data_IF_282327001327
#
_entry.id   IF_282327001327
#
_cell.length_a   1.000
_cell.length_b   1.000
_cell.length_c   1.000
_cell.angle_alpha   90.00
_cell.angle_beta   90.00
_cell.angle_gamma   90.00
#
_symmetry.space_group_name_H-M   'P 1'
#
loop_
_entity.id
_entity.type
_entity.pdbx_description
1 polymer ?
#
# COMPACT_ATOMS: atom_id res chain seq x y z
N UNK A 1 63.68 6.37 0.34
CA UNK A 1 64.11 5.75 -0.69
C UNK A 1 62.94 4.78 -0.70
N UNK A 2 62.95 4.23 -1.57
CA UNK A 2 61.58 2.97 -1.84
C UNK A 2 61.42 1.57 -0.90
N UNK A 3 60.65 1.49 -1.03
CA UNK A 3 59.45 0.25 -1.70
C UNK A 3 58.46 0.03 -1.22
N UNK A 4 56.84 -0.05 -1.46
CA UNK A 4 56.08 -1.03 -1.74
C UNK A 4 56.36 -2.69 -2.03
N UNK A 5 55.46 -3.16 -0.89
CA UNK A 5 55.40 -4.65 -1.25
C UNK A 5 53.89 -5.21 -0.80
N UNK A 6 52.16 -5.23 -0.55
CA UNK A 6 51.11 -6.04 -0.41
C UNK A 6 51.47 -7.38 -0.16
N UNK A 7 51.75 -8.25 0.56
CA UNK A 7 50.98 -9.53 0.72
C UNK A 7 49.98 -10.02 1.39
N UNK A 8 48.88 -11.05 1.46
CA UNK A 8 47.24 -10.83 2.07
C UNK A 8 47.30 -11.55 3.34
N UNK A 9 46.37 -10.94 4.24
CA UNK A 9 46.09 -11.88 5.25
C UNK A 9 45.01 -12.97 4.61
N UNK A 10 45.74 -14.31 5.15
CA UNK A 10 45.08 -15.54 5.36
C UNK A 10 43.95 -15.86 6.81
N UNK A 11 42.86 -15.29 6.82
CA UNK A 11 42.13 -15.80 7.97
C UNK A 11 41.83 -17.23 8.07
N UNK A 12 42.44 -18.16 8.76
CA UNK A 12 42.16 -19.58 8.60
C UNK A 12 40.38 -19.50 9.41
N UNK A 13 39.47 -19.64 9.66
CA UNK A 13 38.36 -20.32 10.31
C UNK A 13 38.55 -21.78 11.13
N UNK A 14 38.61 -22.04 12.23
CA UNK A 14 38.56 -23.41 12.63
C UNK A 14 37.00 -23.62 12.65
N UNK A 15 36.90 -25.04 12.23
CA UNK A 15 36.49 -25.94 12.17
C UNK A 15 35.87 -26.75 13.20
N UNK A 16 34.72 -27.00 13.83
CA UNK A 16 33.77 -27.40 13.34
C UNK A 16 33.13 -28.34 14.58
N UNK A 17 31.32 -28.41 13.72
CA UNK A 17 30.41 -29.38 13.86
C UNK A 17 28.96 -29.02 13.75
N UNK A 18 28.05 -29.59 12.83
CA UNK A 18 28.05 -31.36 12.41
C UNK A 18 26.25 -30.75 12.28
N UNK A 19 26.20 -31.13 11.18
CA UNK A 19 24.95 -31.32 10.20
C UNK A 19 24.97 -31.12 8.59
N UNK A 20 25.24 -32.64 8.27
CA UNK A 20 25.20 -32.98 6.97
C UNK A 20 23.50 -32.49 7.04
N UNK A 21 23.20 -32.49 5.92
CA UNK A 21 21.77 -32.05 5.15
C UNK A 21 22.47 -32.45 3.41
N UNK A 22 22.95 -32.57 2.59
CA UNK A 22 22.64 -33.06 1.19
C UNK A 22 21.21 -33.08 1.07
N UNK A 23 21.09 -31.71 0.26
CA UNK A 23 20.37 -31.76 -0.83
C UNK A 23 20.43 -32.23 -2.48
N UNK A 24 20.11 -33.17 -2.71
CA UNK A 24 20.46 -33.27 -4.55
C UNK A 24 19.87 -32.67 -4.97
N UNK A 25 20.62 -31.56 -5.77
CA UNK A 25 19.79 -30.60 -6.83
C UNK A 25 19.97 -31.11 -8.48
N UNK A 26 18.70 -32.40 -8.44
CA UNK A 26 18.01 -32.77 -9.63
C UNK A 26 17.98 -31.66 -10.70
N UNK A 27 18.72 -31.34 -11.85
CA UNK A 27 18.33 -30.52 -12.53
C UNK A 27 17.65 -31.18 -13.62
N UNK A 28 16.63 -31.24 -13.80
CA UNK A 28 16.05 -32.18 -15.32
C UNK A 28 15.73 -30.72 -16.49
N UNK A 29 16.90 -31.34 -17.51
CA UNK A 29 16.91 -30.80 -18.95
C UNK A 29 15.43 -30.18 -19.57
N UNK A 30 15.32 -28.94 -20.03
CA UNK A 30 13.74 -28.23 -20.47
C UNK A 30 13.75 -28.55 -21.80
N UNK A 31 12.51 -29.43 -21.68
CA UNK A 31 11.76 -29.92 -23.19
C UNK A 31 11.38 -28.51 -23.57
N UNK A 32 12.10 -28.14 -24.96
CA UNK A 32 11.55 -27.06 -25.60
C UNK A 32 10.11 -27.88 -26.37
N UNK A 33 9.03 -27.49 -26.03
CA UNK A 33 7.78 -27.62 -26.87
C UNK A 33 7.65 -26.53 -28.45
N UNK A 34 7.57 -27.18 -29.73
CA UNK A 34 7.57 -26.65 -30.27
C UNK A 34 5.68 -26.06 -30.58
N UNK A 35 5.46 -24.90 -31.37
CA UNK A 35 4.28 -24.52 -31.16
C UNK A 35 3.67 -25.36 -32.80
N UNK A 36 2.20 -25.50 -32.35
CA UNK A 36 1.04 -26.34 -33.54
C UNK A 36 -0.01 -25.40 -33.19
N UNK A 37 -0.38 -24.83 -34.57
CA UNK A 37 -1.54 -24.39 -34.87
C UNK A 37 -3.01 -24.87 -35.29
N UNK A 38 -3.61 -24.38 -34.60
CA UNK A 38 -5.07 -24.51 -35.55
C UNK A 38 -5.92 -25.37 -34.97
N UNK A 39 -7.42 -24.70 -34.03
CA UNK A 39 -8.55 -25.48 -34.56
C UNK A 39 -9.26 -26.28 -33.88
N UNK A 40 -10.16 -26.36 -32.72
CA UNK A 40 -11.52 -26.36 -33.17
C UNK A 40 -12.71 -25.98 -32.13
N UNK A 41 -13.35 -25.47 -32.34
CA UNK A 41 -14.83 -25.01 -31.81
C UNK A 41 -15.37 -26.02 -30.60
N UNK A 42 -15.37 -24.96 -29.25
CA UNK A 42 -15.80 -25.68 -28.22
C UNK A 42 -16.71 -24.78 -27.19
N UNK A 43 -18.19 -24.67 -27.42
CA UNK A 43 -18.89 -23.89 -26.95
C UNK A 43 -19.08 -25.08 -25.50
N UNK A 44 -17.99 -24.09 -24.25
CA UNK A 44 -18.56 -24.76 -22.88
C UNK A 44 -19.64 -23.21 -22.06
N UNK A 45 -20.72 -23.75 -21.98
CA UNK A 45 -21.61 -22.37 -20.97
C UNK A 45 -20.78 -23.04 -19.47
N UNK A 46 -20.19 -22.27 -18.89
CA UNK A 46 -19.81 -21.71 -17.89
C UNK A 46 -20.55 -20.62 -16.86
N UNK A 47 -21.46 -21.55 -16.31
CA UNK A 47 -22.49 -20.48 -15.52
C UNK A 47 -21.66 -19.43 -14.45
N UNK A 48 -23.17 -18.96 -14.44
CA UNK A 48 -23.02 -17.82 -13.88
C UNK A 48 -22.49 -18.00 -12.69
N UNK A 49 -20.97 -16.59 -11.97
CA UNK A 49 -21.28 -17.08 -10.43
C UNK A 49 -19.48 -16.46 -10.15
N UNK A 50 -19.64 -15.02 -10.02
CA UNK A 50 -19.15 -13.75 -9.66
C UNK A 50 -18.97 -12.95 -10.60
N UNK A 51 -19.06 -11.98 -11.19
CA UNK A 51 -17.92 -10.86 -12.09
C UNK A 51 -17.19 -10.25 -10.57
N UNK A 52 -15.73 -10.15 -12.02
CA UNK A 52 -14.91 -9.32 -11.16
C UNK A 52 -15.05 -8.03 -10.66
N UNK A 53 -16.46 -7.59 -11.58
CA UNK A 53 -16.56 -6.22 -11.08
C UNK A 53 -16.92 -5.16 -9.86
N UNK A 54 -17.61 -6.61 -8.59
CA UNK A 54 -17.81 -6.38 -7.39
C UNK A 54 -16.69 -5.64 -6.82
N UNK A 55 -15.41 -6.82 -6.84
CA UNK A 55 -14.40 -6.36 -5.75
C UNK A 55 -13.78 -4.99 -6.36
N UNK A 56 -13.32 -4.70 -7.25
CA UNK A 56 -13.06 -3.51 -7.88
C UNK A 56 -13.89 -1.84 -7.23
N UNK A 57 -15.13 -2.15 -7.31
CA UNK A 57 -16.39 -0.91 -6.52
C UNK A 57 -15.88 -1.02 -5.26
N UNK A 58 -16.13 -2.41 -4.32
CA UNK A 58 -16.36 -2.02 -3.06
C UNK A 58 -14.52 -1.48 -2.91
N UNK A 59 -13.59 -1.95 -3.29
CA UNK A 59 -12.19 -1.18 -2.92
C UNK A 59 -12.06 0.20 -3.20
N UNK A 60 -12.71 0.72 -4.00
CA UNK A 60 -12.63 1.82 -4.15
C UNK A 60 -13.79 2.99 -3.06
N UNK A 61 -15.00 2.14 -2.50
CA UNK A 61 -15.79 2.81 -1.96
C UNK A 61 -15.18 2.87 -0.72
N UNK A 62 -14.20 1.42 -0.32
CA UNK A 62 -13.28 1.57 1.15
C UNK A 62 -12.50 2.57 0.99
N UNK A 63 -12.07 3.27 0.16
CA UNK A 63 -10.88 4.48 -0.19
C UNK A 63 -11.83 5.34 -0.06
N UNK A 64 -12.75 6.16 -0.24
CA UNK A 64 -13.37 7.04 -0.49
C UNK A 64 -13.72 7.18 1.28
N UNK A 65 -14.06 5.83 1.67
CA UNK A 65 -14.59 6.06 3.00
C UNK A 65 -13.54 6.08 4.30
N UNK A 66 -12.27 5.45 4.04
CA UNK A 66 -11.49 5.56 4.81
C UNK A 66 -10.93 7.20 4.67
N UNK A 67 -10.65 8.09 3.61
CA UNK A 67 -9.91 9.17 3.57
C UNK A 67 -10.91 10.42 3.73
N UNK A 68 -12.14 10.26 4.16
CA UNK A 68 -13.48 10.92 4.51
C UNK A 68 -13.08 10.85 6.31
N UNK A 69 -13.12 9.25 6.61
CA UNK A 69 -13.01 9.80 7.75
C UNK A 69 -11.56 9.84 8.23
N UNK A 70 -10.33 9.09 7.80
CA UNK A 70 -9.20 10.11 7.99
C UNK A 70 -9.43 11.71 8.55
N UNK A 71 -9.82 11.76 7.61
CA UNK A 71 -9.94 13.76 7.82
C UNK A 71 -10.82 14.29 9.07
N UNK A 72 -11.47 13.66 9.33
CA UNK A 72 -12.60 13.50 10.66
C UNK A 72 -12.21 13.26 11.54
N UNK A 73 -10.97 12.71 11.75
CA UNK A 73 -10.02 12.32 12.90
C UNK A 73 -9.28 13.41 13.41
N UNK A 74 -9.22 13.12 15.03
CA UNK A 74 -8.99 14.41 16.00
C UNK A 74 -7.26 14.39 15.17
N UNK A 75 -6.01 14.99 15.63
CA UNK A 75 -4.84 15.03 15.73
C UNK A 75 -3.91 13.90 15.62
N UNK A 76 -4.30 13.49 17.04
CA UNK A 76 -3.60 12.73 17.58
C UNK A 76 -4.24 11.12 17.11
N UNK A 77 -5.51 10.91 16.61
CA UNK A 77 -6.12 9.83 15.85
C UNK A 77 -5.44 9.63 14.25
N UNK A 78 -5.33 10.88 13.53
CA UNK A 78 -4.30 11.06 12.25
C UNK A 78 -3.43 9.99 12.84
N UNK A 79 -2.63 10.76 13.57
CA UNK A 79 -1.08 10.31 13.53
C UNK A 79 -1.08 8.62 14.20
N UNK A 80 -2.10 8.17 15.08
CA UNK A 80 -2.20 6.70 15.10
C UNK A 80 -2.55 6.15 13.73
N UNK A 81 -3.14 6.39 13.33
CA UNK A 81 -3.76 6.23 11.67
C UNK A 81 -2.31 5.97 11.02
N UNK A 82 -1.91 6.92 11.01
CA UNK A 82 -0.35 6.91 9.99
C UNK A 82 0.82 6.01 10.67
N UNK A 83 1.12 5.89 11.82
CA UNK A 83 1.73 4.83 12.40
C UNK A 83 1.09 3.46 11.92
N UNK A 84 -0.30 3.03 12.00
CA UNK A 84 -0.84 1.89 11.29
C UNK A 84 -0.20 1.62 10.25
N UNK A 85 -0.42 2.26 9.75
CA UNK A 85 0.21 2.58 8.04
C UNK A 85 1.96 2.16 7.86
N UNK A 86 2.31 3.11 8.53
CA UNK A 86 3.96 2.80 8.79
C UNK A 86 4.53 1.02 9.22
N UNK A 87 3.63 1.09 9.94
CA UNK A 87 3.45 -0.76 11.14
C UNK A 87 3.51 -1.49 9.91
N UNK A 88 2.48 -1.02 9.05
CA UNK A 88 1.76 -2.53 8.47
C UNK A 88 2.64 -2.37 6.55
N UNK A 89 3.23 -1.31 6.84
CA UNK A 89 3.88 -1.16 5.05
C UNK A 89 4.97 -0.30 5.13
N UNK A 90 6.01 -0.74 4.66
CA UNK A 90 7.83 -0.73 4.76
C UNK A 90 8.16 0.70 3.86
N UNK A 91 7.07 0.58 2.54
CA UNK A 91 7.11 2.29 1.48
C UNK A 91 5.78 3.25 2.46
N UNK A 92 5.69 3.50 3.59
CA UNK A 92 4.35 3.82 4.06
C UNK A 92 4.56 5.73 3.59
N UNK A 93 5.72 5.90 3.99
CA UNK A 93 6.00 7.27 3.35
C UNK A 93 6.12 7.45 1.77
N UNK A 94 5.70 6.49 1.32
CA UNK A 94 5.48 6.65 -0.19
C UNK A 94 4.41 7.39 -0.75
N UNK A 95 3.34 6.81 0.75
CA UNK A 95 1.68 7.08 0.47
C UNK A 95 1.28 8.14 1.12
N UNK A 96 1.93 9.32 2.09
CA UNK A 96 1.59 10.25 2.30
C UNK A 96 2.87 11.33 2.65
N UNK A 97 2.14 12.60 2.44
CA UNK A 97 3.61 13.52 2.86
C UNK A 97 2.81 14.60 4.05
N UNK A 98 3.60 15.68 4.43
CA UNK A 98 2.99 16.77 5.31
C UNK A 98 2.86 17.84 4.72
N UNK A 99 1.95 18.54 4.66
CA UNK A 99 1.48 19.57 3.90
C UNK A 99 1.96 20.98 4.71
N UNK A 100 1.67 20.80 5.99
CA UNK A 100 2.17 21.67 6.62
C UNK A 100 2.34 20.97 8.32
N UNK A 101 3.40 21.52 9.43
CA UNK A 101 2.64 20.98 11.15
C UNK A 101 1.30 20.74 10.81
N UNK A 102 1.06 19.83 10.94
CA UNK A 102 -0.09 18.95 11.75
C UNK A 102 -1.47 18.91 10.93
N UNK A 103 -0.71 18.85 9.26
CA UNK A 103 -1.71 18.13 8.45
C UNK A 103 -0.91 17.44 7.46
N UNK A 104 -1.47 16.59 7.54
CA UNK A 104 -1.04 15.38 6.68
C UNK A 104 -2.23 15.15 5.24
N UNK A 105 -1.22 14.59 4.05
CA UNK A 105 -1.99 14.51 2.68
C UNK A 105 -2.14 13.03 3.05
N UNK A 106 -2.36 11.93 2.29
CA UNK A 106 -2.63 10.42 2.34
C UNK A 106 -3.46 10.49 0.89
N UNK A 107 -2.25 9.58 0.13
CA UNK A 107 -2.71 9.47 -1.41
C UNK A 107 -3.60 7.75 -1.51
N UNK A 108 -5.03 7.83 -0.60
CA UNK A 108 -5.49 6.86 -0.46
C UNK A 108 -5.84 6.09 -2.03
N UNK A 109 -5.69 6.86 -2.96
CA UNK A 109 -5.79 5.97 -4.94
C UNK A 109 -4.97 5.21 -4.87
N UNK A 110 -3.26 5.40 -4.64
CA UNK A 110 -2.32 4.67 -4.65
C UNK A 110 -2.30 3.39 -4.01
N UNK A 111 -2.84 3.57 -2.72
CA UNK A 111 -2.92 2.67 -1.77
C UNK A 111 -2.98 0.87 -2.13
N UNK A 112 -2.35 -0.10 -1.98
CA UNK A 112 -2.68 -1.41 -2.47
C UNK A 112 -3.67 -1.38 -1.44
N UNK A 113 -5.18 -2.68 -2.14
CA UNK A 113 -6.17 -3.09 -1.64
C UNK A 113 -6.05 -3.67 -0.45
N UNK A 114 -5.06 -4.36 0.09
CA UNK A 114 -4.11 -4.67 1.26
C UNK A 114 -4.15 -4.22 1.94
N UNK A 115 -3.67 -3.08 1.97
CA UNK A 115 -3.25 -1.91 3.28
C UNK A 115 -4.56 -1.04 3.39
N UNK A 116 -5.41 -0.73 2.00
CA UNK A 116 -7.15 -0.32 2.22
C UNK A 116 -7.86 -1.36 3.15
N UNK A 117 -7.64 -3.02 3.08
CA UNK A 117 -8.30 -3.25 4.10
C UNK A 117 -7.62 -3.39 5.25
N UNK A 118 -6.39 -3.19 5.85
CA UNK A 118 -5.53 -3.38 7.20
C UNK A 118 -6.55 -1.75 7.95
N UNK A 119 -5.60 -0.81 7.10
CA UNK A 119 -6.56 0.73 7.70
C UNK A 119 -8.14 0.54 7.99
N UNK A 120 -8.64 -0.01 7.21
CA UNK A 120 -10.09 0.41 7.30
C UNK A 120 -10.66 -1.04 8.91
N UNK A 121 -9.72 -1.71 8.72
CA UNK A 121 -9.70 -2.95 10.12
C UNK A 121 -9.56 -2.21 11.44
N UNK A 122 -8.08 -1.12 11.24
CA UNK A 122 -7.71 -0.43 12.11
C UNK A 122 -9.19 0.52 12.88
N UNK A 123 -9.53 1.51 11.38
CA UNK A 123 -10.48 2.05 12.02
C UNK A 123 -11.76 1.20 12.84
N UNK A 124 -11.83 0.37 12.34
CA UNK A 124 -13.27 -0.68 12.76
C UNK A 124 -13.07 -1.46 14.13
N UNK A 125 -11.26 -1.36 14.51
CA UNK A 125 -11.12 -1.77 15.91
C UNK A 125 -11.22 -1.04 16.78
N UNK A 126 -11.32 0.35 16.31
CA UNK A 126 -11.28 1.76 17.64
C UNK A 126 -12.09 2.40 17.26
N UNK A 127 -13.31 1.39 17.20
CA UNK A 127 -14.68 2.23 16.99
C UNK A 127 -14.68 3.35 16.40
N UNK A 128 -14.15 3.82 14.86
CA UNK A 128 -14.01 5.03 14.31
C UNK A 128 -14.91 4.64 12.89
N UNK A 129 -15.88 3.87 12.58
CA UNK A 129 -15.82 2.85 11.79
C UNK A 129 -17.71 2.63 11.59
N UNK A 130 -18.65 2.72 11.92
CA UNK A 130 -20.09 2.38 12.03
C UNK A 130 -20.52 1.12 11.15
N UNK A 131 -20.09 0.30 10.46
CA UNK A 131 -20.22 -0.40 9.17
C UNK A 131 -19.27 -1.16 8.93
N UNK A 132 -19.72 -2.19 7.79
CA UNK A 132 -19.04 -3.23 7.12
C UNK A 132 -18.54 -2.83 5.80
N UNK A 133 -17.30 -2.74 4.88
CA UNK A 133 -16.68 -1.68 3.87
C UNK A 133 -17.37 -2.20 2.95
N UNK A 134 -18.02 -0.89 2.21
CA UNK A 134 -18.71 -0.06 1.20
C UNK A 134 -20.34 -0.90 1.85
N UNK A 135 -20.47 -1.25 3.14
CA UNK A 135 -22.32 -0.86 3.43
C UNK A 135 -23.31 -0.11 3.31
N UNK A 136 -22.27 1.28 3.39
CA UNK A 136 -22.86 2.82 2.92
C UNK A 136 -23.93 2.92 1.55
N UNK A 137 -24.78 3.41 2.17
CA UNK A 137 -26.06 3.46 0.73
C UNK A 137 -25.23 4.08 -0.33
N UNK A 138 -25.86 4.26 -1.48
CA UNK A 138 -25.38 5.35 -2.69
C UNK A 138 -25.77 6.51 -2.23
N UNK A 139 -26.44 7.45 -1.47
CA UNK A 139 -26.80 8.43 -1.29
C UNK A 139 -25.08 9.05 -0.14
N UNK A 140 -25.07 8.28 0.82
CA UNK A 140 -24.32 8.59 1.55
C UNK A 140 -22.85 8.36 0.63
N UNK A 141 -22.65 7.29 0.45
CA UNK A 141 -21.25 7.17 -0.91
C UNK A 141 -21.37 8.67 -1.54
N UNK A 142 -21.97 9.03 -2.33
CA UNK A 142 -21.87 10.20 -2.49
C UNK A 142 -21.63 11.09 -2.34
N UNK A 143 -22.31 11.40 -0.94
CA UNK A 143 -21.83 12.82 0.44
C UNK A 143 -20.42 12.29 0.33
N UNK A 144 -19.92 11.38 0.62
CA UNK A 144 -18.51 10.85 0.81
C UNK A 144 -17.45 11.38 0.14
N UNK A 145 -17.81 10.94 -1.50
CA UNK A 145 -17.30 11.35 -2.70
C UNK A 145 -17.42 12.81 -2.54
N UNK A 146 -17.96 13.98 -2.37
CA UNK A 146 -18.24 15.01 -2.69
C UNK A 146 -17.38 15.67 -1.19
N UNK A 147 -17.67 15.40 0.00
CA UNK A 147 -16.55 15.96 1.02
C UNK A 147 -15.29 15.45 0.97
N UNK A 148 -14.64 14.41 0.29
CA UNK A 148 -13.35 14.00 -0.14
C UNK A 148 -13.07 15.10 -1.42
N UNK A 149 -13.72 15.23 -2.15
CA UNK A 149 -13.64 16.40 -3.15
C UNK A 149 -13.20 17.46 -2.81
N UNK A 150 -14.21 18.28 -2.04
CA UNK A 150 -13.66 19.54 -1.36
C UNK A 150 -12.50 19.38 -0.30
N UNK A 151 -11.93 18.23 0.12
CA UNK A 151 -11.09 18.12 1.26
C UNK A 151 -9.89 18.37 0.45
N UNK A 152 -9.99 17.38 -0.61
CA UNK A 152 -8.64 17.60 -1.53
C UNK A 152 -8.45 19.02 -2.21
N UNK A 153 -9.55 19.36 -2.55
CA UNK A 153 -8.70 21.40 -3.32
C UNK A 153 -8.73 21.68 -1.71
N UNK A 154 -8.91 22.00 -0.61
CA UNK A 154 -8.79 22.46 0.46
C UNK A 154 -7.18 22.61 0.70
N UNK A 155 -6.66 20.90 0.67
CA UNK A 155 -5.07 20.56 0.71
C UNK A 155 -4.71 21.03 -0.29
N UNK A 156 -5.20 21.04 -1.42
CA UNK A 156 -4.64 21.93 -2.79
C UNK A 156 -3.81 23.42 -2.82
N UNK A 157 -5.14 24.33 -2.15
CA UNK A 157 -5.00 25.64 -1.67
C UNK A 157 -3.99 25.55 -0.45
N UNK A 158 -3.92 24.85 0.31
CA UNK A 158 -3.36 25.19 1.31
C UNK A 158 -1.54 24.42 1.34
N UNK A 159 -1.30 23.97 -0.19
CA UNK A 159 -0.17 23.48 0.02
C UNK A 159 0.53 24.76 -1.09
N UNK A 160 -0.49 25.11 -1.97
CA UNK A 160 -0.22 26.22 -2.50
C UNK A 160 0.50 27.62 -1.97
N UNK A 161 -0.55 27.67 -0.69
CA UNK A 161 -0.16 28.75 -0.07
C UNK A 161 1.00 29.00 0.80
N UNK A 162 1.42 27.39 0.95
CA UNK A 162 2.86 27.28 1.77
C UNK A 162 3.79 27.27 0.67
N UNK A 163 3.80 27.13 -0.75
CA UNK A 163 4.46 27.17 -1.75
C UNK A 163 4.95 28.47 -1.92
N UNK A 164 3.94 29.68 -1.69
CA UNK A 164 4.09 30.74 -1.49
C UNK A 164 4.47 31.73 -0.73
N UNK A 165 4.45 30.94 0.14
CA UNK A 165 5.17 31.36 1.59
C UNK A 165 4.15 32.14 2.80
N UNK A 166 2.55 31.76 2.31
CA UNK A 166 1.80 32.23 2.91
C UNK A 166 1.54 31.83 4.04
N UNK A 167 1.86 30.41 4.31
CA UNK A 167 1.86 29.53 5.93
C UNK A 167 2.94 28.89 5.65
N UNK A 168 3.45 29.28 7.06
CA UNK A 168 4.92 28.03 7.34
C UNK A 168 4.82 26.58 7.37
N UNK A 169 5.51 26.09 6.61
CA UNK A 169 5.56 25.21 6.48
C UNK A 169 5.92 23.74 7.82
N UNK A 170 6.50 25.03 8.91
CA UNK A 170 6.70 24.18 9.80
C UNK A 170 8.41 24.18 9.92
N UNK A 171 9.09 24.41 10.45
CA UNK A 171 10.29 24.48 10.40
C UNK A 171 10.41 23.25 11.90
N UNK A 172 11.20 22.30 11.44
CA UNK A 172 11.55 20.65 12.36
C UNK A 172 12.20 21.40 13.37
#
# INVERSE_FOLDING_TARGET
MTVETKKPVIATLPRGKGGKKTFKVTRTPRKRREPKADKANGKRELGSGQSPQKRGSITTDMRDELECRFYDLEFSRQIQFLECLRCNFRTACDYYEWVKMGVAQVHFGLLPGTTVKCLFRFLKKHDLLDGEPGAADEETKKCIRECNAETRKYIAELKEKVRNGLVDSGSL
#
